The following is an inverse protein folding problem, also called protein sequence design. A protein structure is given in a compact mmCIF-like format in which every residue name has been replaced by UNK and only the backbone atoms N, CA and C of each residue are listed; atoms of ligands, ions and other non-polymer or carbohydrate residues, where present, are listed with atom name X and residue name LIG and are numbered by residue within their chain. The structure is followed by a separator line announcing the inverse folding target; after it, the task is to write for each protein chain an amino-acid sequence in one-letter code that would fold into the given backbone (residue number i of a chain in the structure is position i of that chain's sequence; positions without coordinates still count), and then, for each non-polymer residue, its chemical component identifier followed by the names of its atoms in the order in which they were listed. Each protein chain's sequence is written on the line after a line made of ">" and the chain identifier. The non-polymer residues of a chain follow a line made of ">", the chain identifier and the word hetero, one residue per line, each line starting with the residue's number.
data_IF_338019629573
#
_entry.id   IF_338019629573
#
_cell.length_a   1.000
_cell.length_b   1.000
_cell.length_c   1.000
_cell.angle_alpha   90.00
_cell.angle_beta   90.00
_cell.angle_gamma   90.00
#
_symmetry.space_group_name_H-M   'P 1'
#
loop_
_entity.id
_entity.type
_entity.pdbx_description
1 polymer ?
#
# COMPACT_ATOMS: atom_id res chain seq x y z
N UNK A 1 15.76 -34.76 -3.19
CA UNK A 1 15.28 -34.16 -3.55
C UNK A 1 13.77 -32.83 -3.36
N UNK A 2 14.60 -31.72 -3.01
CA UNK A 2 13.56 -30.64 -2.52
C UNK A 2 13.38 -29.69 -4.07
N UNK A 3 12.89 -30.10 -4.68
CA UNK A 3 12.47 -29.11 -6.25
C UNK A 3 11.90 -28.34 -5.60
N UNK A 4 12.62 -27.25 -5.58
CA UNK A 4 12.13 -25.65 -5.62
C UNK A 4 11.92 -25.39 -6.83
N UNK A 5 11.00 -25.32 -7.59
CA UNK A 5 10.93 -24.37 -8.77
C UNK A 5 10.13 -23.05 -9.34
N UNK A 6 10.48 -21.76 -9.94
CA UNK A 6 9.01 -21.24 -10.15
C UNK A 6 9.45 -20.38 -11.08
N UNK A 7 8.50 -20.05 -11.78
CA UNK A 7 8.84 -18.42 -12.88
C UNK A 7 8.25 -17.15 -12.64
N UNK A 8 8.69 -16.33 -12.31
CA UNK A 8 8.07 -14.93 -11.91
C UNK A 8 8.06 -14.37 -13.44
N UNK A 9 7.08 -13.22 -13.22
CA UNK A 9 7.22 -11.83 -14.60
C UNK A 9 7.32 -10.68 -13.70
N UNK A 10 7.99 -9.68 -13.86
CA UNK A 10 7.76 -8.62 -13.52
C UNK A 10 7.71 -7.37 -14.72
N UNK A 11 6.64 -6.55 -14.92
CA UNK A 11 6.23 -5.79 -15.43
C UNK A 11 6.16 -4.26 -14.87
N UNK A 12 7.40 -3.67 -15.11
CA UNK A 12 7.91 -2.27 -14.88
C UNK A 12 6.92 -0.78 -15.74
N UNK A 13 6.34 -0.30 -15.45
CA UNK A 13 5.80 0.94 -16.22
C UNK A 13 5.92 2.04 -15.66
N UNK A 14 6.27 3.21 -16.23
CA UNK A 14 6.47 4.50 -15.87
C UNK A 14 5.40 5.47 -16.07
N UNK A 15 4.29 6.06 -15.42
CA UNK A 15 3.31 6.88 -15.82
C UNK A 15 4.39 8.73 -15.88
N UNK A 16 4.02 9.33 -16.45
CA UNK A 16 4.54 10.51 -16.77
C UNK A 16 3.65 11.49 -16.08
N UNK A 17 2.45 11.33 -16.00
CA UNK A 17 1.35 12.01 -15.41
C UNK A 17 -0.03 11.06 -15.81
N UNK A 18 -0.79 11.62 -14.60
CA UNK A 18 -2.48 11.00 -14.92
C UNK A 18 -3.16 11.45 -14.40
N UNK A 19 -4.56 10.89 -14.34
CA UNK A 19 -5.97 11.81 -13.61
C UNK A 19 -6.42 10.38 -13.28
N UNK A 20 -6.79 10.71 -11.91
CA UNK A 20 -7.98 9.95 -10.96
C UNK A 20 -8.88 10.35 -10.42
N UNK A 21 -9.57 9.33 -9.81
CA UNK A 21 -11.18 9.66 -9.09
C UNK A 21 -11.34 8.51 -7.82
N UNK A 22 -11.08 9.37 -7.04
CA UNK A 22 -11.40 8.66 -5.71
C UNK A 22 -12.69 9.20 -4.72
N UNK A 23 -13.59 7.90 -4.19
CA UNK A 23 -14.39 8.32 -3.38
C UNK A 23 -14.37 7.54 -1.80
N UNK A 24 -14.25 8.51 -0.95
CA UNK A 24 -14.63 8.03 0.58
C UNK A 24 -16.20 8.31 1.20
N UNK A 25 -16.38 7.16 1.50
CA UNK A 25 -17.71 6.97 2.31
C UNK A 25 -17.60 7.15 3.74
N UNK A 26 -18.37 8.13 4.64
CA UNK A 26 -17.82 7.99 6.10
C UNK A 26 -19.22 8.85 7.06
N UNK A 27 -19.02 8.02 8.14
CA UNK A 27 -20.07 8.39 9.11
C UNK A 27 -19.64 8.12 10.56
N UNK A 28 -19.94 9.08 11.08
CA UNK A 28 -19.51 9.22 13.06
C UNK A 28 -20.82 9.73 13.33
N UNK A 29 -20.97 8.92 14.29
CA UNK A 29 -22.25 9.37 15.32
C UNK A 29 -21.86 10.36 16.44
N UNK A 30 -23.39 11.22 16.68
CA UNK A 30 -23.21 12.38 18.00
C UNK A 30 -22.63 11.62 19.21
N UNK A 31 -22.19 11.67 19.94
CA UNK A 31 -21.96 11.21 21.43
C UNK A 31 -22.74 11.31 22.10
N UNK A 32 -23.08 9.85 22.28
CA UNK A 32 -24.80 9.20 23.21
C UNK A 32 -24.13 8.68 24.38
N UNK A 33 -24.81 9.30 25.40
CA UNK A 33 -24.47 8.59 27.13
C UNK A 33 -22.98 8.24 26.81
N UNK A 34 -21.40 9.58 26.56
CA UNK A 34 -19.93 9.44 26.39
C UNK A 34 -19.41 8.10 25.01
N UNK A 35 -20.73 7.73 24.29
CA UNK A 35 -20.53 6.56 23.46
C UNK A 35 -20.45 7.64 21.92
N UNK A 36 -19.40 7.26 21.15
CA UNK A 36 -19.23 7.54 19.65
C UNK A 36 -19.06 6.12 18.90
N UNK A 37 -19.44 6.20 17.98
CA UNK A 37 -19.39 5.52 16.52
C UNK A 37 -18.85 5.83 15.48
N UNK A 38 -17.57 5.44 14.49
CA UNK A 38 -17.68 6.05 13.66
C UNK A 38 -17.76 4.64 12.44
N UNK A 39 -17.72 4.75 11.10
CA UNK A 39 -17.18 3.56 10.44
C UNK A 39 -17.08 4.46 9.12
N UNK A 40 -16.29 4.11 8.13
CA UNK A 40 -15.67 4.29 6.76
C UNK A 40 -15.11 3.57 5.72
N UNK A 41 -15.53 3.79 4.78
CA UNK A 41 -15.23 3.01 3.37
C UNK A 41 -14.08 3.91 2.94
N UNK A 42 -13.00 3.76 3.06
CA UNK A 42 -11.88 4.48 2.12
C UNK A 42 -11.46 3.43 0.77
N UNK A 43 -11.33 4.86 -0.13
CA UNK A 43 -11.35 4.36 -1.76
C UNK A 43 -12.36 3.53 -1.65
N UNK A 44 -13.75 3.92 -1.64
CA UNK A 44 -14.68 2.70 -2.24
C UNK A 44 -14.89 2.95 -3.46
N UNK A 45 -14.55 3.49 -4.26
CA UNK A 45 -13.91 3.73 -5.55
C UNK A 45 -12.56 4.32 -5.95
N UNK A 46 -11.74 3.97 -6.05
CA UNK A 46 -10.68 4.71 -6.09
C UNK A 46 -9.63 3.95 -7.88
N UNK A 47 -9.34 5.21 -8.75
CA UNK A 47 -8.82 4.58 -9.78
C UNK A 47 -8.35 5.62 -10.47
N UNK A 48 -6.86 5.45 -11.06
CA UNK A 48 -5.97 6.18 -11.54
C UNK A 48 -5.50 5.44 -12.59
N UNK A 49 -5.34 6.70 -13.98
CA UNK A 49 -5.27 6.58 -15.09
C UNK A 49 -4.12 7.13 -15.52
N UNK A 50 -2.76 6.39 -15.39
CA UNK A 50 -1.69 6.82 -16.06
C UNK A 50 -1.44 6.75 -17.48
N UNK A 51 -0.61 7.93 -17.89
CA UNK A 51 0.05 8.43 -19.18
C UNK A 51 1.07 8.19 -19.68
N UNK A 52 1.85 7.15 -20.34
CA UNK A 52 2.98 7.20 -20.28
C UNK A 52 3.63 7.26 -21.17
N UNK A 53 3.21 8.23 -22.32
CA UNK A 53 3.59 9.19 -23.16
C UNK A 53 3.81 10.47 -22.85
N UNK A 54 4.99 11.05 -23.17
CA UNK A 54 5.43 12.75 -22.71
C UNK A 54 4.93 13.55 -23.47
N UNK A 55 4.05 13.24 -24.49
CA UNK A 55 3.12 14.24 -25.26
C UNK A 55 2.67 14.95 -24.63
N UNK A 56 2.24 14.79 -23.18
CA UNK A 56 1.59 15.49 -22.19
C UNK A 56 2.18 16.74 -21.44
N UNK A 57 3.63 15.96 -21.21
CA UNK A 57 4.43 16.78 -21.24
C UNK A 57 5.29 18.11 -21.62
N UNK A 58 4.67 17.98 -22.63
CA UNK A 58 5.56 19.01 -23.68
C UNK A 58 4.68 19.95 -23.58
N UNK A 59 3.32 20.02 -23.60
CA UNK A 59 2.13 20.79 -23.42
C UNK A 59 1.68 21.79 -22.80
N UNK A 60 3.42 22.10 -22.03
CA UNK A 60 3.11 23.04 -20.97
C UNK A 60 1.98 23.08 -19.73
N UNK A 61 1.37 22.18 -20.26
CA UNK A 61 -0.16 22.78 -18.66
C UNK A 61 0.56 22.04 -17.69
N UNK A 62 1.45 20.90 -17.66
CA UNK A 62 2.30 20.45 -16.19
C UNK A 62 3.69 21.17 -16.34
N UNK A 63 4.00 21.78 -15.08
CA UNK A 63 5.06 22.16 -14.64
C UNK A 63 6.01 21.08 -13.94
N UNK A 64 5.55 20.12 -13.26
CA UNK A 64 6.01 19.08 -13.29
C UNK A 64 6.67 18.08 -13.96
N UNK A 65 6.42 18.36 -15.35
CA UNK A 65 7.37 17.14 -16.30
C UNK A 65 8.50 17.73 -17.13
N UNK A 66 8.75 18.71 -16.50
CA UNK A 66 9.72 19.68 -16.65
C UNK A 66 10.74 19.06 -15.99
N UNK A 67 10.64 17.78 -14.65
CA UNK A 67 11.10 17.63 -13.79
C UNK A 67 11.24 15.79 -13.86
N UNK A 68 10.82 15.15 -14.93
CA UNK A 68 10.76 13.87 -15.40
C UNK A 68 12.29 13.35 -14.75
N UNK A 69 12.55 12.32 -13.77
CA UNK A 69 13.48 11.74 -13.62
C UNK A 69 13.23 10.41 -13.90
N UNK A 70 13.43 9.69 -15.35
CA UNK A 70 13.32 8.81 -15.34
C UNK A 70 14.10 7.21 -14.67
N UNK A 71 13.53 6.14 -14.86
CA UNK A 71 13.56 5.60 -13.80
C UNK A 71 14.92 4.55 -14.43
N UNK A 72 15.78 4.33 -13.68
CA UNK A 72 16.88 3.43 -14.17
C UNK A 72 17.13 1.69 -14.02
N UNK A 73 17.42 0.96 -14.83
CA UNK A 73 17.39 -0.28 -14.77
C UNK A 73 19.45 -0.66 -15.25
N UNK A 74 19.82 -0.75 -14.13
CA UNK A 74 21.49 -1.16 -14.42
C UNK A 74 21.87 0.25 -15.00
N UNK A 75 22.21 0.12 -16.33
CA UNK A 75 23.22 1.47 -16.78
C UNK A 75 22.30 1.76 -18.00
N UNK A 76 20.67 0.93 -17.85
CA UNK A 76 19.81 1.58 -18.82
C UNK A 76 18.77 2.65 -18.52
N UNK A 77 18.59 3.66 -18.55
CA UNK A 77 17.70 4.99 -18.07
C UNK A 77 16.27 4.61 -19.47
N UNK A 78 15.44 4.26 -19.00
CA UNK A 78 13.82 4.41 -19.57
C UNK A 78 13.43 5.36 -20.13
N UNK A 79 13.05 4.87 -21.11
CA UNK A 79 12.57 5.91 -22.26
C UNK A 79 10.99 6.23 -21.86
N UNK A 80 10.38 7.47 -22.20
CA UNK A 80 8.63 7.53 -21.02
C UNK A 80 8.24 6.87 -22.00
N UNK A 81 7.97 5.95 -22.93
CA UNK A 81 7.20 5.37 -23.61
C UNK A 81 7.87 3.55 -23.24
N UNK A 82 8.82 3.59 -22.56
CA UNK A 82 9.48 2.33 -22.47
C UNK A 82 8.92 1.57 -21.09
N UNK A 83 8.43 0.59 -21.76
CA UNK A 83 8.07 -0.72 -20.06
C UNK A 83 9.28 -1.74 -20.19
N UNK A 84 9.88 -2.35 -18.58
CA UNK A 84 10.61 -3.13 -18.35
C UNK A 84 9.97 -4.56 -18.06
N UNK A 85 10.04 -5.42 -18.96
CA UNK A 85 9.49 -6.95 -18.58
C UNK A 85 10.62 -7.77 -18.20
N UNK A 86 10.79 -8.01 -16.57
CA UNK A 86 11.91 -9.26 -16.32
C UNK A 86 11.41 -10.21 -16.01
N UNK A 87 11.88 -11.00 -16.38
CA UNK A 87 11.58 -12.49 -16.39
C UNK A 87 12.66 -13.50 -15.80
N UNK A 88 11.91 -13.70 -14.28
CA UNK A 88 13.18 -14.60 -13.88
C UNK A 88 12.64 -16.46 -13.97
N UNK A 89 13.46 -17.47 -13.83
CA UNK A 89 13.03 -19.05 -13.72
C UNK A 89 13.99 -19.25 -12.65
N UNK A 90 13.53 -19.75 -11.39
CA UNK A 90 14.08 -20.70 -10.21
C UNK A 90 14.41 -21.87 -10.83
N UNK A 91 15.02 -22.57 -11.63
CA UNK A 91 15.46 -24.41 -11.52
C UNK A 91 15.82 -24.75 -10.44
N UNK A 92 15.57 -26.17 -10.06
CA UNK A 92 15.45 -27.03 -8.71
C UNK A 92 16.66 -26.57 -8.34
N UNK A 93 16.62 -26.11 -6.83
CA UNK A 93 17.30 -25.95 -6.07
C UNK A 93 17.91 -27.04 -5.47
N UNK A 94 19.19 -27.30 -5.90
CA UNK A 94 19.89 -28.40 -5.12
C UNK A 94 20.80 -28.42 -4.15
N UNK A 95 21.11 -28.89 -2.93
CA UNK A 95 21.77 -28.62 -1.95
C UNK A 95 23.45 -28.35 -2.41
N UNK A 96 23.99 -28.71 -3.39
CA UNK A 96 25.24 -28.94 -3.98
C UNK A 96 25.53 -27.41 -5.37
N UNK A 97 24.00 -26.92 -5.24
CA UNK A 97 23.94 -25.43 -6.78
C UNK A 97 23.93 -24.23 -5.79
N UNK A 98 23.70 -24.32 -4.32
CA UNK A 98 23.88 -23.50 -3.45
C UNK A 98 24.25 -22.29 -3.24
N UNK A 99 26.23 -22.63 -3.50
CA UNK A 99 27.17 -21.87 -3.59
C UNK A 99 27.33 -21.35 -5.50
N UNK A 100 26.37 -21.42 -6.58
CA UNK A 100 26.36 -20.85 -7.36
C UNK A 100 25.39 -20.18 -7.85
N UNK A 101 26.29 -19.05 -8.62
CA UNK A 101 24.93 -18.13 -9.29
C UNK A 101 23.63 -18.29 -10.54
N UNK A 102 23.97 -19.93 -10.79
CA UNK A 102 23.43 -20.29 -12.13
C UNK A 102 21.68 -20.81 -11.29
N UNK A 103 21.41 -20.52 -10.29
CA UNK A 103 20.42 -20.71 -10.10
C UNK A 103 19.17 -19.84 -10.37
N UNK A 104 19.82 -19.14 -10.61
CA UNK A 104 18.64 -17.83 -11.36
C UNK A 104 18.84 -17.69 -12.73
N UNK A 105 17.90 -17.78 -13.75
CA UNK A 105 18.13 -17.55 -15.22
C UNK A 105 17.87 -16.39 -14.91
N UNK A 106 17.80 -15.17 -15.79
CA UNK A 106 16.80 -13.65 -15.36
C UNK A 106 17.13 -13.42 -16.87
N UNK A 107 15.93 -12.90 -17.22
CA UNK A 107 16.15 -12.03 -19.08
C UNK A 107 15.18 -10.50 -18.38
N UNK A 108 16.02 -9.51 -18.84
CA UNK A 108 15.40 -8.12 -18.90
C UNK A 108 15.28 -7.51 -20.66
N UNK A 109 13.95 -7.56 -20.98
CA UNK A 109 13.61 -7.24 -22.25
C UNK A 109 12.65 -5.57 -22.04
N UNK A 110 13.44 -4.42 -22.79
CA UNK A 110 12.58 -3.48 -22.85
C UNK A 110 11.60 -3.25 -23.87
N UNK A 111 11.12 -3.06 -23.90
CA UNK A 111 9.68 -2.73 -25.10
C UNK A 111 9.13 -1.66 -24.90
N UNK A 112 8.90 -0.91 -25.91
CA UNK A 112 7.57 -0.27 -26.29
C UNK A 112 6.63 -0.25 -26.59
N UNK A 113 5.94 -1.86 -26.98
CA UNK A 113 4.64 -2.34 -27.11
C UNK A 113 3.75 -2.16 -26.37
N UNK A 114 3.76 -1.99 -24.87
CA UNK A 114 3.38 -1.20 -23.68
C UNK A 114 2.89 -0.05 -23.60
N UNK A 115 2.93 1.10 -24.98
CA UNK A 115 2.60 2.02 -25.31
C UNK A 115 0.80 2.45 -24.62
N UNK A 116 0.19 1.40 -24.45
CA UNK A 116 -1.12 1.90 -23.68
C UNK A 116 -1.51 2.62 -22.70
N UNK A 117 -2.60 3.23 -21.76
CA UNK A 117 -2.51 3.58 -20.78
C UNK A 117 -2.52 2.25 -19.80
N UNK A 118 -2.28 2.74 -18.68
CA UNK A 118 -2.66 1.98 -17.87
C UNK A 118 -3.32 2.49 -16.34
N UNK A 119 -3.93 1.24 -16.35
CA UNK A 119 -4.85 2.06 -14.45
C UNK A 119 -4.40 1.09 -13.44
N UNK A 120 -4.16 2.16 -12.05
CA UNK A 120 -4.08 1.62 -10.94
C UNK A 120 -5.37 1.82 -10.12
N UNK A 121 -5.60 0.48 -9.69
CA UNK A 121 -6.88 0.50 -8.75
C UNK A 121 -6.56 0.74 -6.65
N UNK A 122 -6.66 1.74 -6.55
CA UNK A 122 -6.71 1.84 -5.09
C UNK A 122 -7.48 0.90 -4.00
N UNK A 123 -6.82 0.46 -3.34
CA UNK A 123 -7.27 -0.84 -2.58
C UNK A 123 -8.61 -0.04 -1.95
N UNK A 124 -9.38 -0.69 -1.56
CA UNK A 124 -10.40 -0.33 -0.48
C UNK A 124 -10.37 -0.43 0.99
N UNK A 125 -10.40 0.07 1.96
CA UNK A 125 -10.28 0.13 3.34
C UNK A 125 -11.57 0.03 4.04
N UNK A 126 -11.84 -1.26 5.17
CA UNK A 126 -13.20 -0.66 5.82
C UNK A 126 -12.63 -0.51 7.02
N UNK A 127 -13.01 0.66 7.79
CA UNK A 127 -12.88 1.12 9.28
C UNK A 127 -14.21 0.86 10.21
N UNK A 128 -14.19 0.51 11.29
CA UNK A 128 -14.91 0.45 11.76
C UNK A 128 -14.40 1.10 13.57
N UNK A 129 -14.88 1.72 14.01
CA UNK A 129 -14.33 2.76 15.48
C UNK A 129 -15.43 2.36 16.07
N UNK A 130 -15.02 3.02 17.53
CA UNK A 130 -16.11 2.83 18.54
C UNK A 130 -15.29 3.46 19.93
N UNK A 131 -15.58 4.26 20.78
CA UNK A 131 -14.93 4.83 22.08
C UNK A 131 -16.09 5.00 23.10
N UNK A 132 -15.66 5.06 24.25
CA UNK A 132 -16.29 5.34 25.42
C UNK A 132 -15.44 6.30 25.84
N UNK A 133 -16.08 7.11 26.36
CA UNK A 133 -15.36 8.41 27.33
C UNK A 133 -16.24 8.01 28.83
N UNK A 134 -15.37 7.90 29.98
CA UNK A 134 -15.68 7.77 31.58
C UNK A 134 -15.16 8.82 32.19
N UNK A 135 -14.66 10.17 31.44
CA UNK A 135 -14.24 11.06 32.01
C UNK A 135 -12.35 10.93 32.41
N UNK A 136 -11.96 10.57 32.99
CA UNK A 136 -10.76 10.23 33.10
C UNK A 136 -10.13 9.08 32.44
N UNK A 137 -10.63 8.72 31.85
CA UNK A 137 -10.72 7.24 31.73
C UNK A 137 -11.49 7.53 29.65
N UNK A 138 -10.84 7.01 28.58
CA UNK A 138 -11.30 6.88 27.13
C UNK A 138 -11.10 5.36 26.88
N UNK A 139 -11.54 4.72 26.44
CA UNK A 139 -12.07 3.72 26.03
C UNK A 139 -12.01 3.17 24.13
N UNK A 140 -11.13 2.78 24.04
CA UNK A 140 -11.56 3.00 22.00
C UNK A 140 -10.64 1.58 21.60
N UNK A 141 -12.05 1.10 20.52
CA UNK A 141 -11.62 0.22 19.91
C UNK A 141 -11.58 -0.08 18.26
N UNK A 142 -10.64 -0.06 17.51
CA UNK A 142 -11.26 -0.11 16.08
C UNK A 142 -11.07 -1.53 15.24
N UNK A 143 -11.53 -1.78 14.42
CA UNK A 143 -11.61 -2.52 13.42
C UNK A 143 -11.28 -1.97 11.79
N UNK A 144 -10.58 -2.61 11.82
CA UNK A 144 -9.86 -2.29 10.04
C UNK A 144 -9.25 -3.58 9.29
N UNK A 145 -10.22 -3.98 7.63
CA UNK A 145 -10.22 -4.59 6.79
C UNK A 145 -9.96 -4.02 5.65
N UNK A 146 -9.01 -4.47 4.78
CA UNK A 146 -8.71 -4.48 3.84
C UNK A 146 -9.30 -5.19 2.20
N UNK A 147 -9.64 -5.27 2.01
CA UNK A 147 -10.37 -6.16 0.54
C UNK A 147 -9.64 -6.91 -0.15
N UNK A 148 -8.34 -6.09 -0.54
CA UNK A 148 -7.49 -6.69 -1.27
C UNK A 148 -5.86 -6.96 -0.55
N UNK A 149 -5.24 -6.98 -1.03
CA UNK A 149 -3.39 -7.61 -0.83
C UNK A 149 -2.73 -7.05 -2.08
N UNK A 150 -2.87 -5.34 -1.57
CA UNK A 150 -2.34 -4.31 -3.20
C UNK A 150 -2.09 -3.29 -1.94
N UNK A 151 -0.59 -2.70 -2.40
CA UNK A 151 0.07 -1.59 -1.54
C UNK A 151 -0.46 -1.72 -0.12
N UNK A 152 -0.95 -0.62 0.28
CA UNK A 152 -0.89 -0.50 2.13
C UNK A 152 -1.82 -1.34 2.42
N UNK A 153 -2.76 -1.87 1.65
CA UNK A 153 -4.21 -2.61 1.99
C UNK A 153 -3.80 -4.36 2.49
N UNK A 154 -4.45 -5.03 3.06
CA UNK A 154 -4.06 -6.28 3.87
C UNK A 154 -5.53 -7.07 3.65
N UNK A 155 -5.81 -8.00 2.92
CA UNK A 155 -6.94 -8.79 2.82
C UNK A 155 -7.28 -9.35 4.59
N UNK A 156 -7.12 -8.96 4.92
CA UNK A 156 -7.11 -9.41 6.66
C UNK A 156 -7.28 -8.40 7.44
N UNK A 157 -8.31 -8.87 8.43
CA UNK A 157 -8.82 -8.00 9.63
C UNK A 157 -7.62 -7.55 10.64
N UNK A 158 -7.63 -6.10 11.23
CA UNK A 158 -7.02 -6.12 12.34
C UNK A 158 -8.29 -5.55 13.22
N UNK A 159 -8.31 -5.70 14.64
CA UNK A 159 -8.51 -5.37 15.64
C UNK A 159 -7.81 -4.70 16.51
N UNK A 160 -8.32 -3.49 17.26
CA UNK A 160 -7.19 -2.92 18.04
C UNK A 160 -8.30 -2.19 19.25
N UNK A 161 -7.61 -2.16 20.19
CA UNK A 161 -8.03 -1.83 21.70
C UNK A 161 -7.45 -1.06 22.44
N UNK A 162 -7.54 0.55 22.62
CA UNK A 162 -6.72 1.00 23.36
C UNK A 162 -7.56 1.91 24.91
N UNK A 163 -6.80 2.46 25.53
CA UNK A 163 -7.16 3.27 26.47
C UNK A 163 -6.37 4.36 26.60
N UNK A 164 -6.73 5.54 27.04
CA UNK A 164 -6.22 6.94 27.90
C UNK A 164 -6.72 7.01 29.05
N UNK A 165 -5.24 7.59 30.20
CA UNK A 165 -5.86 7.80 31.17
C UNK A 165 -5.24 9.34 31.19
N UNK A 166 -6.35 10.08 31.40
CA UNK A 166 -5.96 11.80 31.90
C UNK A 166 -6.54 12.40 32.77
N UNK A 167 -6.34 11.79 33.95
CA UNK A 167 -6.30 12.03 35.19
C UNK A 167 -5.61 13.33 35.33
N UNK A 168 -4.28 13.05 35.12
CA UNK A 168 -3.21 14.21 34.95
C UNK A 168 -3.04 15.13 33.60
N UNK A 169 -3.89 16.16 33.24
CA UNK A 169 -3.90 16.70 32.01
C UNK A 169 -2.65 16.97 31.31
N UNK A 170 -1.45 16.67 32.26
CA UNK A 170 -0.10 17.54 31.64
C UNK A 170 0.61 15.86 31.29
N UNK A 171 -0.02 15.02 31.33
CA UNK A 171 0.73 13.76 31.34
C UNK A 171 -0.27 12.43 31.06
N UNK A 172 -1.06 12.44 30.08
CA UNK A 172 -2.14 11.78 29.51
C UNK A 172 -1.27 10.59 29.51
N UNK A 173 -1.55 8.66 29.76
CA UNK A 173 -0.92 7.87 29.72
C UNK A 173 -1.49 6.82 28.96
N UNK A 174 -1.66 6.60 27.80
CA UNK A 174 -1.67 5.31 26.86
C UNK A 174 -1.27 3.89 27.03
N UNK A 175 -2.49 3.15 26.65
CA UNK A 175 -2.11 1.93 26.19
C UNK A 175 -2.83 1.17 25.03
N UNK A 176 -2.29 0.61 24.29
CA UNK A 176 -3.18 -0.31 23.39
C UNK A 176 -2.42 -1.50 22.87
N UNK A 177 -3.43 -2.46 22.45
CA UNK A 177 -3.14 -3.91 21.90
C UNK A 177 -3.82 -4.09 20.72
N UNK A 178 -3.25 -4.28 19.41
CA UNK A 178 -3.30 -5.15 18.82
C UNK A 178 -3.58 -6.40 17.99
N UNK A 179 -4.26 -6.86 17.26
CA UNK A 179 -4.55 -8.52 17.24
C UNK A 179 -5.28 -8.28 15.71
N UNK A 180 -4.63 -9.36 14.94
CA UNK A 180 -4.68 -9.38 13.40
C UNK A 180 -3.77 -8.71 12.31
N UNK A 181 -3.82 -8.65 11.51
CA UNK A 181 -3.55 -7.88 10.26
C UNK A 181 -2.06 -8.60 9.53
N UNK A 182 -0.80 -7.85 9.56
CA UNK A 182 0.25 -8.44 9.31
C UNK A 182 0.79 -8.66 10.04
N UNK A 183 0.89 -8.24 11.11
CA UNK A 183 1.90 -8.37 12.05
C UNK A 183 1.46 -9.44 13.57
N UNK A 184 0.40 -10.14 13.25
CA UNK A 184 -0.49 -10.47 14.11
C UNK A 184 -0.54 -9.92 15.79
N UNK A 185 0.16 -9.34 16.46
CA UNK A 185 -0.15 -8.69 17.68
C UNK A 185 1.05 -7.74 17.87
N UNK A 186 0.20 -6.20 18.20
CA UNK A 186 1.21 -5.21 18.77
C UNK A 186 0.93 -5.18 20.24
N UNK A 187 1.88 -4.73 20.90
CA UNK A 187 1.39 -3.73 21.98
C UNK A 187 1.86 -2.48 22.49
N UNK A 188 1.14 -1.57 22.24
CA UNK A 188 1.73 0.08 22.32
C UNK A 188 1.35 0.63 23.38
N UNK A 189 2.34 1.82 24.06
CA UNK A 189 2.23 2.41 25.38
C UNK A 189 2.87 3.87 25.33
N UNK A 190 2.34 4.76 25.67
CA UNK A 190 2.94 6.06 25.06
C UNK A 190 1.99 7.25 26.38
N UNK A 191 3.09 7.95 25.92
CA UNK A 191 2.94 9.16 26.97
C UNK A 191 2.72 10.77 26.73
N UNK A 192 2.52 11.74 26.79
CA UNK A 192 2.54 13.30 26.33
C UNK A 192 1.66 13.98 27.19
#
# INVERSE_FOLDING_TARGET
>A
DLGIYGRGEYIIRQGVGGSGFGLDLGVVSQPLNGWKFGASLINAVGTIRWTPSGEEANSGINPLASSFYPFTWGDHQLQPDESIIYTFNIDTIRADKLSNDSLFTNETNFTDTLKNDFESRMPSTFRFGLSKDYGNFLIASDLVAGFENRFYSRKQWKWSIGTEWTRMPSLPLRIGFGWGGGDMQELGMGFG
#
